data_IF_000549674261
#
_entry.id   IF_000549674261
#
_cell.length_a   1.000
_cell.length_b   1.000
_cell.length_c   1.000
_cell.angle_alpha   90.00
_cell.angle_beta   90.00
_cell.angle_gamma   90.00
#
_symmetry.space_group_name_H-M   'P 1'
#
loop_
_entity.id
_entity.type
_entity.pdbx_description
1 polymer ?
#
# COMPACT_ATOMS: atom_id res chain seq x y z
N UNK A 1 0.11 14.75 5.66
CA UNK A 1 0.96 14.95 6.87
C UNK A 1 0.86 13.67 7.68
N UNK A 2 1.55 13.11 7.99
CA UNK A 2 1.57 12.18 9.42
C UNK A 2 2.31 13.26 10.60
N UNK A 3 1.52 12.79 11.32
CA UNK A 3 1.38 12.97 12.60
C UNK A 3 1.90 12.08 13.43
N UNK A 4 2.94 12.17 14.19
CA UNK A 4 3.49 10.71 15.00
C UNK A 4 3.78 11.92 16.41
N UNK A 5 3.06 10.31 17.39
CA UNK A 5 2.87 11.02 18.69
C UNK A 5 3.20 9.68 19.59
N UNK A 6 4.27 9.76 20.40
CA UNK A 6 5.06 8.51 21.58
C UNK A 6 5.04 9.15 22.84
N UNK A 7 3.79 8.41 23.63
CA UNK A 7 3.75 9.07 25.10
C UNK A 7 5.16 8.89 26.27
N UNK A 8 5.13 9.58 26.68
CA UNK A 8 6.75 9.34 27.90
C UNK A 8 7.82 9.93 27.11
N UNK A 9 8.39 9.55 25.63
CA UNK A 9 9.22 10.04 24.78
C UNK A 9 10.39 11.13 25.18
N UNK A 10 11.19 11.47 25.86
CA UNK A 10 12.19 12.60 25.96
C UNK A 10 12.35 13.33 24.31
N UNK A 11 12.48 14.13 24.73
CA UNK A 11 12.59 14.74 23.09
C UNK A 11 13.49 14.54 21.83
N UNK A 12 14.89 13.74 22.73
CA UNK A 12 15.93 13.19 21.95
C UNK A 12 15.77 12.19 21.40
N UNK A 13 14.33 11.08 21.99
CA UNK A 13 13.83 10.03 21.28
C UNK A 13 12.70 10.38 20.19
N UNK A 14 12.06 11.65 20.82
CA UNK A 14 11.19 11.72 19.51
C UNK A 14 11.93 11.82 18.32
N UNK A 15 13.72 12.54 18.07
CA UNK A 15 14.39 13.17 17.45
C UNK A 15 14.68 11.45 16.52
N UNK A 16 15.00 10.74 17.47
CA UNK A 16 15.26 9.45 16.94
C UNK A 16 14.17 8.68 16.25
N UNK A 17 13.29 8.53 16.59
CA UNK A 17 11.64 7.92 15.93
C UNK A 17 11.55 8.76 14.75
N UNK A 18 11.81 9.84 14.17
CA UNK A 18 11.52 10.88 13.83
C UNK A 18 12.31 10.26 12.05
N UNK A 19 13.97 10.57 12.94
CA UNK A 19 15.02 10.45 11.39
C UNK A 19 14.34 8.66 11.13
N UNK A 20 14.22 7.77 12.10
CA UNK A 20 13.92 6.42 11.92
C UNK A 20 12.85 6.18 10.50
N UNK A 21 11.57 7.11 11.25
CA UNK A 21 10.32 6.75 9.95
C UNK A 21 10.16 7.20 8.83
N UNK A 22 11.44 8.54 8.74
CA UNK A 22 11.56 9.05 7.08
C UNK A 22 12.84 8.00 6.06
N UNK A 23 13.38 6.90 7.38
CA UNK A 23 14.22 6.16 6.66
C UNK A 23 13.29 4.86 6.12
N UNK A 24 12.37 4.90 6.84
CA UNK A 24 11.83 3.32 6.46
C UNK A 24 10.44 4.19 5.66
N UNK A 25 10.43 4.81 5.93
CA UNK A 25 8.79 5.18 5.13
C UNK A 25 9.03 6.72 4.08
N UNK A 26 9.71 6.78 3.23
CA UNK A 26 10.47 7.55 2.32
C UNK A 26 8.94 8.37 1.20
N UNK A 27 8.25 9.03 1.03
CA UNK A 27 7.23 10.08 0.43
C UNK A 27 7.45 9.22 -0.92
N UNK A 28 5.94 8.49 -1.08
CA UNK A 28 5.56 8.03 -2.09
C UNK A 28 5.91 8.81 -3.26
N UNK A 29 7.25 8.25 -4.59
CA UNK A 29 7.38 9.28 -5.53
C UNK A 29 6.01 9.67 -6.07
N UNK A 30 6.38 11.22 -6.46
CA UNK A 30 5.37 12.34 -7.07
C UNK A 30 4.95 11.53 -8.67
N UNK A 31 4.06 10.89 -8.89
CA UNK A 31 3.53 10.08 -9.88
C UNK A 31 3.78 10.29 -11.08
N UNK A 32 4.66 10.67 -11.60
CA UNK A 32 5.43 10.82 -13.33
C UNK A 32 4.60 9.15 -13.77
N UNK A 33 3.22 9.98 -14.00
CA UNK A 33 2.68 9.15 -14.98
C UNK A 33 3.09 8.25 -15.90
N UNK A 34 3.62 6.96 -15.49
CA UNK A 34 4.60 5.66 -16.09
C UNK A 34 3.51 4.54 -16.23
N UNK A 35 3.22 4.50 -17.66
CA UNK A 35 2.27 3.60 -17.79
C UNK A 35 2.16 2.02 -17.30
N UNK A 36 1.36 2.74 -15.78
CA UNK A 36 1.16 1.06 -15.29
C UNK A 36 0.11 0.65 -15.69
N UNK A 37 -0.05 -0.57 -16.12
CA UNK A 37 -1.41 -1.08 -16.68
C UNK A 37 -1.98 -1.50 -15.47
N UNK A 38 -3.56 -1.29 -15.93
CA UNK A 38 -4.40 -1.53 -14.31
C UNK A 38 -4.20 -2.74 -13.84
N UNK A 39 -4.13 -2.71 -12.52
CA UNK A 39 -4.03 -4.40 -12.03
C UNK A 39 -5.35 -5.01 -12.16
N UNK A 40 -5.48 -6.14 -12.46
CA UNK A 40 -6.59 -7.19 -13.28
C UNK A 40 -6.28 -8.35 -11.96
N UNK A 41 -6.94 -8.06 -11.47
CA UNK A 41 -7.28 -9.53 -10.47
C UNK A 41 -7.14 -10.35 -11.44
N UNK A 42 -6.32 -11.63 -10.70
CA UNK A 42 -6.16 -12.67 -11.94
C UNK A 42 -7.51 -13.83 -11.56
N UNK A 43 -8.16 -13.51 -10.80
CA UNK A 43 -9.21 -14.71 -10.65
C UNK A 43 -9.15 -15.21 -8.96
N UNK A 44 -9.64 -16.27 -8.93
CA UNK A 44 -10.05 -17.17 -7.60
C UNK A 44 -9.01 -18.59 -8.44
N UNK A 45 -7.99 -18.77 -8.32
CA UNK A 45 -7.15 -19.93 -8.78
C UNK A 45 -7.76 -20.75 -8.44
N UNK A 46 -7.83 -21.20 -7.08
CA UNK A 46 -8.57 -22.03 -5.93
C UNK A 46 -9.98 -22.41 -6.07
N UNK A 47 -10.41 -22.09 -7.09
CA UNK A 47 -11.87 -22.66 -6.77
C UNK A 47 -11.86 -23.41 -8.12
N UNK A 48 -12.44 -24.55 -7.87
CA UNK A 48 -12.82 -25.38 -9.26
C UNK A 48 -13.88 -24.92 -10.11
N UNK A 49 -14.09 -25.86 -11.36
CA UNK A 49 -14.33 -25.07 -12.41
C UNK A 49 -16.08 -24.80 -12.30
N UNK A 50 -16.84 -25.95 -11.00
CA UNK A 50 -18.33 -25.76 -10.83
C UNK A 50 -18.22 -24.38 -9.96
N UNK A 51 -17.58 -24.14 -8.70
CA UNK A 51 -17.27 -22.85 -8.12
C UNK A 51 -17.08 -21.62 -8.91
N UNK A 52 -16.58 -21.34 -10.13
CA UNK A 52 -16.42 -20.03 -10.68
C UNK A 52 -18.00 -19.58 -10.84
N UNK A 53 -18.28 -18.06 -10.40
CA UNK A 53 -19.26 -17.59 -10.76
C UNK A 53 -19.76 -16.84 -12.10
N UNK A 54 -20.47 -16.82 -13.03
CA UNK A 54 -20.65 -16.73 -14.34
C UNK A 54 -20.00 -15.56 -14.72
N UNK A 55 -18.90 -15.74 -15.44
CA UNK A 55 -18.01 -14.77 -16.36
C UNK A 55 -18.76 -13.44 -17.09
N UNK A 56 -19.39 -12.61 -16.55
CA UNK A 56 -20.13 -11.51 -17.27
C UNK A 56 -19.37 -10.89 -18.08
N UNK A 57 -19.83 -11.69 -19.43
CA UNK A 57 -18.78 -10.84 -20.50
C UNK A 57 -20.11 -9.72 -20.99
N UNK A 58 -20.19 -8.51 -20.99
CA UNK A 58 -20.78 -7.63 -21.38
C UNK A 58 -20.34 -7.90 -22.76
N UNK A 59 -21.02 -7.40 -23.90
CA UNK A 59 -21.42 -7.43 -25.24
C UNK A 59 -20.98 -5.86 -25.50
#
# INVERSE_FOLDING_TARGET
MTRIVAPGATDAEMAAILIAYEALWPDPPTSTSADTPPWRFSGRWWLDEDSQPPRRTGR
#
